data_IF_227782287913
#
_entry.id   IF_227782287913
#
_cell.length_a   1.000
_cell.length_b   1.000
_cell.length_c   1.000
_cell.angle_alpha   90.00
_cell.angle_beta   90.00
_cell.angle_gamma   90.00
#
_symmetry.space_group_name_H-M   'P 1'
#
loop_
_entity.id
_entity.type
_entity.pdbx_description
1 polymer ?
#
# COMPACT_ATOMS: atom_id res chain seq x y z
N UNK A 1 -10.05 -14.02 56.00
CA UNK A 1 -11.03 -13.84 54.94
C UNK A 1 -11.83 -15.52 54.52
N UNK A 2 -11.20 -16.68 54.27
CA UNK A 2 -11.90 -17.83 53.58
C UNK A 2 -12.64 -18.71 55.04
N UNK A 3 -12.79 -18.32 56.47
CA UNK A 3 -13.22 -18.68 57.27
C UNK A 3 -14.64 -18.39 57.66
N UNK A 4 -14.16 -16.64 57.44
CA UNK A 4 -15.70 -15.74 57.69
C UNK A 4 -16.52 -16.33 56.56
N UNK A 5 -16.01 -16.25 55.01
CA UNK A 5 -17.15 -16.79 53.91
C UNK A 5 -17.57 -18.40 54.25
N UNK A 6 -17.07 -19.23 54.83
CA UNK A 6 -17.67 -20.40 55.32
C UNK A 6 -18.60 -20.37 56.62
N UNK A 7 -18.58 -19.36 57.14
CA UNK A 7 -19.24 -19.51 58.64
C UNK A 7 -21.14 -18.61 58.07
N UNK A 8 -20.65 -17.50 57.08
CA UNK A 8 -21.60 -16.72 56.55
C UNK A 8 -22.44 -17.46 55.50
N UNK A 9 -22.23 -18.56 54.74
CA UNK A 9 -23.02 -19.37 53.77
C UNK A 9 -22.96 -20.65 54.85
N UNK A 10 -23.41 -21.01 55.22
CA UNK A 10 -23.55 -22.04 56.26
C UNK A 10 -24.61 -22.96 55.69
N UNK A 11 -25.95 -22.22 55.23
CA UNK A 11 -26.92 -23.02 54.49
C UNK A 11 -26.93 -23.40 53.01
N UNK A 12 -27.59 -24.66 52.66
CA UNK A 12 -27.47 -24.93 50.80
C UNK A 12 -27.86 -23.97 50.04
N UNK A 13 -28.96 -23.55 50.45
CA UNK A 13 -30.44 -22.48 49.90
C UNK A 13 -29.09 -21.40 49.50
N UNK A 14 -28.18 -20.59 50.43
CA UNK A 14 -27.48 -19.30 50.63
C UNK A 14 -26.14 -19.31 49.07
N UNK A 15 -26.26 -20.82 49.15
CA UNK A 15 -24.23 -21.75 48.48
C UNK A 15 -25.27 -21.55 47.21
N UNK A 16 -26.19 -21.96 46.81
CA UNK A 16 -26.44 -22.21 45.93
C UNK A 16 -27.38 -20.69 45.19
N UNK A 17 -27.44 -19.99 45.56
CA UNK A 17 -27.93 -18.64 45.04
C UNK A 17 -26.50 -17.65 44.74
N UNK A 18 -25.07 -17.98 45.80
CA UNK A 18 -24.36 -17.45 45.29
C UNK A 18 -23.79 -17.92 43.75
N UNK A 19 -23.93 -18.85 43.76
CA UNK A 19 -23.06 -19.96 42.70
C UNK A 19 -23.93 -19.38 41.35
N UNK A 20 -25.30 -19.20 41.45
CA UNK A 20 -26.10 -18.98 40.28
C UNK A 20 -25.54 -17.53 39.93
N UNK A 21 -25.27 -16.52 41.24
CA UNK A 21 -24.85 -15.06 40.89
C UNK A 21 -23.24 -15.29 40.53
N UNK A 22 -22.30 -15.74 40.60
CA UNK A 22 -20.90 -16.44 39.90
C UNK A 22 -21.32 -16.86 38.61
N UNK A 23 -22.13 -17.57 38.45
CA UNK A 23 -21.95 -18.52 37.17
C UNK A 23 -22.83 -17.18 35.91
N UNK A 24 -23.79 -16.26 36.51
CA UNK A 24 -24.37 -14.88 36.25
C UNK A 24 -23.51 -14.16 35.20
N UNK A 25 -22.51 -14.09 36.36
CA UNK A 25 -21.38 -12.77 35.95
C UNK A 25 -19.95 -13.65 35.20
N UNK A 26 -20.09 -14.98 35.31
CA UNK A 26 -19.14 -16.07 34.34
C UNK A 26 -19.47 -15.54 33.00
N UNK A 27 -20.56 -16.17 32.69
CA UNK A 27 -20.96 -16.35 31.71
C UNK A 27 -21.22 -14.91 31.13
N UNK A 28 -21.57 -13.60 31.87
CA UNK A 28 -21.16 -12.30 31.23
C UNK A 28 -20.36 -11.59 30.68
N UNK A 29 -19.03 -12.32 31.56
CA UNK A 29 -17.88 -11.86 31.53
C UNK A 29 -17.33 -13.05 30.20
N UNK A 30 -17.65 -13.92 29.81
CA UNK A 30 -17.31 -14.83 28.75
C UNK A 30 -17.76 -14.56 27.56
N UNK A 31 -19.06 -13.97 27.79
CA UNK A 31 -19.99 -13.42 26.46
C UNK A 31 -19.29 -11.78 26.07
N UNK A 32 -19.04 -11.23 27.25
CA UNK A 32 -17.84 -10.08 26.96
C UNK A 32 -16.66 -10.13 26.12
N UNK A 33 -15.54 -10.84 26.42
CA UNK A 33 -14.15 -11.06 25.80
C UNK A 33 -14.25 -12.34 24.63
N UNK A 34 -15.66 -13.06 24.81
CA UNK A 34 -15.74 -13.60 23.06
C UNK A 34 -16.09 -12.34 22.19
N UNK A 35 -17.24 -11.40 22.42
CA UNK A 35 -17.44 -10.43 21.41
C UNK A 35 -16.14 -9.47 21.86
N UNK A 36 -15.63 -9.23 22.32
CA UNK A 36 -14.20 -8.09 22.21
C UNK A 36 -13.41 -9.44 21.36
N UNK A 37 -12.93 -10.30 21.40
CA UNK A 37 -12.24 -11.56 20.56
C UNK A 37 -12.91 -10.75 19.35
N UNK A 38 -14.44 -11.52 19.13
CA UNK A 38 -14.52 -11.77 17.86
C UNK A 38 -14.50 -10.52 16.90
N UNK A 39 -14.71 -9.00 18.00
CA UNK A 39 -14.61 -7.69 16.75
C UNK A 39 -13.13 -7.26 17.20
N UNK A 40 -12.35 -7.52 17.41
CA UNK A 40 -10.78 -7.56 17.45
C UNK A 40 -9.97 -8.17 16.17
N UNK A 41 -10.56 -9.30 16.01
CA UNK A 41 -9.70 -10.21 15.37
C UNK A 41 -10.74 -9.81 13.57
N UNK A 42 -12.18 -9.16 13.88
CA UNK A 42 -12.40 -8.89 12.69
C UNK A 42 -11.90 -7.42 11.96
N UNK A 43 -12.03 -6.52 13.29
CA UNK A 43 -11.22 -5.31 13.10
C UNK A 43 -9.60 -5.29 12.47
N UNK A 44 -8.92 -6.56 12.75
CA UNK A 44 -7.61 -7.01 12.07
C UNK A 44 -7.66 -7.01 10.70
N UNK A 45 -8.50 -8.00 10.22
CA UNK A 45 -8.90 -7.94 9.28
C UNK A 45 -9.61 -7.03 8.05
N UNK A 46 -10.12 -6.05 8.54
CA UNK A 46 -10.52 -5.12 7.79
C UNK A 46 -9.49 -4.06 7.15
N UNK A 47 -8.92 -3.76 8.39
CA UNK A 47 -7.99 -2.88 8.31
C UNK A 47 -6.81 -3.60 7.59
N UNK A 48 -6.43 -5.11 7.71
CA UNK A 48 -5.37 -5.55 6.15
C UNK A 48 -5.98 -5.02 4.95
N UNK A 49 -7.31 -5.77 5.03
CA UNK A 49 -8.21 -5.52 3.04
C UNK A 49 -7.85 -4.08 2.77
N UNK A 50 -8.23 -3.12 4.35
CA UNK A 50 -8.39 -1.43 3.64
C UNK A 50 -6.87 -1.18 3.07
N UNK A 51 -5.60 -1.51 3.86
CA UNK A 51 -4.33 -1.35 3.45
C UNK A 51 -3.85 -1.89 1.79
N UNK A 52 -4.37 -3.02 1.73
CA UNK A 52 -4.20 -4.04 0.36
C UNK A 52 -4.65 -2.79 -0.51
N UNK A 53 -6.12 -2.63 -0.06
CA UNK A 53 -6.79 -1.47 -1.39
C UNK A 53 -5.74 0.04 -1.58
N UNK A 54 -5.93 0.51 -0.30
CA UNK A 54 -5.52 1.51 -0.29
C UNK A 54 -3.82 1.49 -1.22
N UNK A 55 -3.15 0.34 -1.23
CA UNK A 55 -1.63 0.02 -1.93
C UNK A 55 -2.16 -0.06 -2.90
N UNK A 56 -3.27 -0.75 -3.58
CA UNK A 56 -3.31 -0.78 -5.01
C UNK A 56 -3.94 0.65 -5.65
N UNK A 57 -4.70 1.25 -5.04
CA UNK A 57 -4.43 2.29 -5.68
C UNK A 57 -3.47 3.25 -5.96
N UNK A 58 -2.33 3.34 -4.74
CA UNK A 58 -1.00 3.76 -4.34
C UNK A 58 -0.48 3.27 -6.35
N UNK A 59 -0.32 1.93 -6.51
CA UNK A 59 0.29 1.37 -7.60
C UNK A 59 -0.11 1.74 -8.98
N UNK A 60 -1.17 2.13 -8.92
CA UNK A 60 -2.11 2.59 -10.12
C UNK A 60 -1.73 3.75 -10.49
N UNK A 61 -1.99 4.76 -9.14
CA UNK A 61 -1.30 6.30 -9.22
C UNK A 61 0.16 6.67 -9.96
N UNK A 62 0.96 5.27 -9.57
CA UNK A 62 2.16 5.11 -10.39
C UNK A 62 2.18 5.09 -11.03
N UNK A 63 1.44 4.09 -12.14
CA UNK A 63 1.81 3.90 -13.36
C UNK A 63 1.07 4.51 -14.05
N UNK A 64 0.11 5.51 -13.73
CA UNK A 64 -0.62 6.79 -14.31
C UNK A 64 0.22 8.03 -14.65
N UNK A 65 1.07 8.07 -13.43
CA UNK A 65 2.05 9.14 -13.48
C UNK A 65 2.95 8.90 -14.48
N UNK A 66 3.83 7.71 -14.83
CA UNK A 66 4.43 6.90 -15.47
C UNK A 66 4.20 7.57 -17.07
N UNK A 67 3.00 7.15 -17.37
CA UNK A 67 2.45 6.69 -18.28
C UNK A 67 2.27 8.37 -18.53
N UNK A 68 1.54 9.12 -18.29
CA UNK A 68 1.60 10.92 -18.28
C UNK A 68 3.11 11.31 -18.51
N UNK A 69 4.20 10.64 -17.80
CA UNK A 69 5.26 11.51 -17.85
C UNK A 69 5.83 11.12 -19.49
N UNK A 70 5.96 9.91 -19.58
CA UNK A 70 6.32 9.27 -20.76
C UNK A 70 5.39 9.98 -22.38
N UNK A 71 4.30 10.39 -22.06
CA UNK A 71 3.39 11.38 -23.23
C UNK A 71 3.92 12.57 -23.00
N UNK A 72 4.00 13.33 -21.76
CA UNK A 72 5.25 14.30 -21.58
C UNK A 72 6.40 14.68 -22.77
N UNK A 73 7.33 13.63 -22.30
CA UNK A 73 8.45 13.34 -23.20
C UNK A 73 8.38 13.23 -24.68
N UNK A 74 7.06 12.33 -25.08
CA UNK A 74 6.79 12.22 -26.12
C UNK A 74 6.63 12.88 -27.52
N UNK A 75 5.34 14.46 -26.56
CA UNK A 75 4.80 15.18 -26.72
C UNK A 75 6.02 16.82 -26.96
N UNK A 76 7.30 16.45 -26.64
CA UNK A 76 8.80 17.85 -26.33
C UNK A 76 7.56 18.61 -25.95
N UNK A 77 6.47 19.05 -24.67
CA UNK A 77 5.73 19.64 -24.43
C UNK A 77 6.90 21.34 -24.35
N UNK A 78 6.51 22.18 -24.87
CA UNK A 78 6.80 23.53 -24.80
C UNK A 78 6.99 23.91 -23.41
N UNK A 79 6.09 23.25 -22.92
CA UNK A 79 6.21 24.08 -20.83
C UNK A 79 6.54 22.91 -20.11
N UNK A 80 7.98 23.69 -20.11
CA UNK A 80 8.54 22.83 -18.84
C UNK A 80 8.22 22.58 -17.69
N UNK A 81 6.81 23.29 -16.94
CA UNK A 81 6.05 23.52 -15.67
C UNK A 81 5.22 22.28 -16.06
N UNK A 82 4.58 22.23 -17.16
CA UNK A 82 3.97 20.70 -16.76
C UNK A 82 4.78 19.45 -16.94
N UNK A 83 5.68 19.50 -17.04
CA UNK A 83 6.46 18.32 -17.25
C UNK A 83 7.56 17.92 -15.78
N UNK A 84 7.50 19.35 -15.06
CA UNK A 84 7.84 19.23 -13.57
C UNK A 84 6.95 18.86 -12.70
N UNK A 85 5.65 19.27 -12.65
CA UNK A 85 4.41 18.23 -12.24
C UNK A 85 4.03 17.24 -12.47
N UNK A 86 4.51 17.17 -13.50
CA UNK A 86 4.07 15.18 -13.87
C UNK A 86 5.51 14.29 -12.85
N UNK A 87 6.80 14.88 -12.89
CA UNK A 87 7.75 14.27 -12.37
C UNK A 87 7.56 14.36 -11.15
N UNK A 88 6.77 15.49 -9.90
CA UNK A 88 6.71 15.45 -9.10
C UNK A 88 6.05 14.73 -8.51
N UNK A 89 5.12 14.87 -8.88
CA UNK A 89 3.77 13.61 -8.87
C UNK A 89 3.65 12.17 -9.02
N UNK A 90 4.69 11.99 -9.87
CA UNK A 90 5.26 10.44 -10.27
C UNK A 90 6.53 10.45 -8.50
N UNK A 91 6.72 10.92 -8.19
CA UNK A 91 8.27 10.86 -7.25
C UNK A 91 7.40 10.77 -6.07
N UNK A 92 5.59 11.64 -5.50
CA UNK A 92 5.27 11.53 -4.42
C UNK A 92 4.36 9.84 -4.87
N UNK A 93 4.29 9.57 -5.81
CA UNK A 93 3.65 8.10 -5.95
C UNK A 93 4.02 6.95 -5.70
N UNK A 94 5.65 7.04 -6.06
CA UNK A 94 6.51 6.03 -5.58
C UNK A 94 6.65 5.99 -4.13
N UNK A 95 7.16 7.00 -3.63
CA UNK A 95 7.06 7.11 -2.48
C UNK A 95 5.90 6.75 -1.88
N UNK A 96 5.21 7.44 -1.74
CA UNK A 96 3.51 6.27 -1.61
C UNK A 96 3.87 4.87 -1.32
N UNK A 97 4.02 4.40 -2.76
CA UNK A 97 4.54 2.85 -2.91
C UNK A 97 5.47 2.32 -1.83
N UNK A 98 6.42 2.87 -1.94
CA UNK A 98 7.37 2.14 -1.19
C UNK A 98 7.39 2.36 0.02
N UNK A 99 6.40 3.43 0.60
CA UNK A 99 6.00 3.63 2.31
C UNK A 99 5.32 2.26 2.59
N UNK A 100 4.16 1.76 1.48
CA UNK A 100 3.27 0.76 1.94
C UNK A 100 4.05 -0.23 1.84
N UNK A 101 4.91 -0.74 1.19
CA UNK A 101 5.78 -2.47 1.16
C UNK A 101 6.53 -2.00 2.23
N UNK A 102 7.29 -1.06 2.99
CA UNK A 102 7.97 -0.91 4.30
C UNK A 102 7.47 -0.91 5.21
N UNK A 103 5.62 -0.77 5.49
CA UNK A 103 5.28 -0.61 6.70
C UNK A 103 4.38 -1.92 7.13
N UNK A 104 3.50 -2.41 5.48
CA UNK A 104 2.27 -3.20 5.84
C UNK A 104 2.82 -4.55 4.83
N UNK A 105 4.15 -4.62 4.06
CA UNK A 105 3.84 -5.58 2.86
C UNK A 105 5.54 -5.36 2.62
N UNK A 106 6.36 -5.82 4.12
CA UNK A 106 7.79 -6.13 3.85
C UNK A 106 8.47 -7.35 2.80
N UNK A 107 7.76 -8.29 2.78
CA UNK A 107 7.39 -9.68 1.82
C UNK A 107 7.26 -9.03 0.44
N UNK A 108 7.13 -8.05 -0.14
CA UNK A 108 6.63 -7.39 -1.51
C UNK A 108 8.29 -6.73 -2.25
N UNK A 109 8.67 -7.37 -2.65
CA UNK A 109 9.99 -6.88 -3.73
C UNK A 109 9.71 -5.57 -4.29
N UNK A 110 9.63 -4.21 -4.07
CA UNK A 110 9.26 -3.04 -4.64
C UNK A 110 11.28 -2.69 -5.23
N UNK A 111 11.42 -2.88 -6.71
CA UNK A 111 12.24 -2.45 -6.83
C UNK A 111 12.80 -1.09 -7.40
N UNK A 112 13.14 -0.21 -6.78
CA UNK A 112 13.22 1.71 -7.00
C UNK A 112 14.16 1.64 -7.84
N UNK A 113 15.05 0.75 -8.47
CA UNK A 113 16.34 0.74 -9.18
C UNK A 113 16.08 1.83 -10.81
N UNK A 114 14.39 0.84 -11.23
CA UNK A 114 13.70 0.95 -12.16
C UNK A 114 13.13 2.31 -12.39
N UNK A 115 12.51 2.88 -10.81
CA UNK A 115 12.10 4.40 -11.00
C UNK A 115 13.12 5.08 -11.19
N UNK A 116 14.20 4.78 -10.46
CA UNK A 116 15.08 5.77 -10.62
C UNK A 116 15.37 5.49 -12.14
N UNK A 117 15.83 4.82 -12.42
CA UNK A 117 16.70 5.07 -14.19
C UNK A 117 15.02 5.67 -14.93
N UNK A 118 13.83 5.50 -14.83
CA UNK A 118 12.79 5.74 -15.39
C UNK A 118 13.19 7.90 -15.63
N UNK A 119 13.38 7.98 -13.91
CA UNK A 119 13.37 9.56 -13.51
C UNK A 119 14.81 10.36 -13.71
N UNK A 120 16.25 9.83 -14.15
CA UNK A 120 17.01 10.00 -14.80
C UNK A 120 17.13 9.65 -16.53
N UNK A 121 16.55 9.20 -17.13
CA UNK A 121 16.26 9.45 -18.45
C UNK A 121 15.14 10.80 -18.77
N UNK A 122 14.15 10.80 -17.84
CA UNK A 122 13.55 12.17 -18.41
C UNK A 122 13.74 13.23 -17.82
N UNK A 123 14.99 13.42 -17.16
CA UNK A 123 15.92 14.30 -16.63
C UNK A 123 16.74 14.93 -17.76
N UNK A 124 17.41 13.68 -18.26
CA UNK A 124 18.03 14.04 -19.35
C UNK A 124 17.45 14.36 -20.34
N UNK A 125 16.61 13.46 -21.07
CA UNK A 125 15.76 14.27 -21.87
C UNK A 125 15.29 15.65 -21.95
N UNK A 126 15.18 16.27 -20.93
CA UNK A 126 14.45 17.56 -20.59
C UNK A 126 15.55 18.21 -20.75
N UNK A 127 16.56 18.49 -20.13
CA UNK A 127 18.42 18.86 -20.57
C UNK A 127 18.72 18.98 -21.93
N UNK A 128 18.32 18.24 -22.63
CA UNK A 128 18.82 17.30 -23.86
C UNK A 128 17.51 18.39 -24.62
N UNK A 129 16.75 18.08 -24.35
CA UNK A 129 15.69 19.24 -25.13
C UNK A 129 15.91 20.64 -25.11
N UNK A 130 16.04 21.23 -23.86
CA UNK A 130 16.41 22.75 -23.70
C UNK A 130 17.65 23.23 -24.55
N UNK A 131 18.79 22.08 -24.36
CA UNK A 131 19.62 21.97 -25.66
C UNK A 131 19.69 22.23 -26.97
N UNK A 132 19.30 21.47 -27.11
CA UNK A 132 18.74 21.63 -28.65
C UNK A 132 17.82 22.55 -29.20
N UNK A 133 17.09 22.98 -29.10
CA UNK A 133 16.51 24.53 -28.89
C UNK A 133 17.45 25.11 -29.25
N UNK A 134 18.77 25.30 -29.66
CA UNK A 134 19.41 26.07 -30.32
C UNK A 134 20.35 25.54 -31.36
N UNK A 135 20.38 23.95 -31.97
CA UNK A 135 20.19 23.76 -32.92
C UNK A 135 20.60 22.42 -33.60
N UNK A 136 19.96 21.45 -34.39
CA UNK A 136 20.73 20.55 -35.47
C UNK A 136 20.34 19.22 -34.89
N UNK A 137 19.44 18.24 -35.58
CA UNK A 137 20.01 16.73 -35.66
C UNK A 137 18.68 16.38 -35.31
N UNK A 138 17.96 15.65 -36.87
CA UNK A 138 16.69 14.68 -36.65
C UNK A 138 16.97 13.34 -36.67
N UNK A 139 18.25 12.73 -36.34
CA UNK A 139 18.21 11.44 -36.72
C UNK A 139 18.45 10.80 -35.21
N UNK A 140 18.71 11.10 -34.38
CA UNK A 140 19.03 10.33 -33.07
C UNK A 140 17.79 10.85 -31.90
N UNK A 141 16.50 10.47 -32.66
CA UNK A 141 15.04 10.33 -32.17
C UNK A 141 14.62 9.24 -32.08
N UNK A 142 15.51 8.28 -32.62
CA UNK A 142 14.84 6.72 -33.19
C UNK A 142 15.34 5.92 -32.13
N UNK A 143 16.48 6.04 -32.25
CA UNK A 143 17.11 5.19 -30.51
C UNK A 143 17.09 5.76 -29.15
N UNK A 144 16.57 6.68 -29.12
CA UNK A 144 15.81 7.25 -27.65
C UNK A 144 14.60 6.88 -27.21
N UNK A 145 14.16 6.49 -28.68
CA UNK A 145 12.54 6.36 -28.42
C UNK A 145 12.30 4.89 -28.24
N UNK A 146 13.08 3.79 -28.20
CA UNK A 146 13.57 2.29 -28.30
C UNK A 146 14.34 2.10 -26.90
N UNK A 147 15.02 2.85 -26.14
CA UNK A 147 15.18 3.05 -24.92
C UNK A 147 14.27 3.23 -24.01
N UNK A 148 13.36 4.52 -24.06
CA UNK A 148 12.62 4.64 -23.34
C UNK A 148 11.56 4.07 -23.43
N UNK A 149 10.84 3.36 -24.46
CA UNK A 149 9.57 2.05 -24.66
C UNK A 149 9.66 0.84 -23.36
N UNK A 150 11.65 0.30 -24.08
CA UNK A 150 12.34 -0.94 -22.92
C UNK A 150 12.05 -0.12 -21.49
N UNK A 151 12.27 0.73 -20.92
CA UNK A 151 11.86 1.38 -19.81
C UNK A 151 10.09 1.16 -19.34
N UNK A 152 9.69 1.70 -19.85
CA UNK A 152 7.85 1.91 -19.87
C UNK A 152 7.80 0.44 -19.58
N UNK A 153 8.57 -0.69 -20.76
CA UNK A 153 8.17 -2.07 -20.19
C UNK A 153 8.35 -2.61 -18.70
N UNK A 154 9.38 -1.95 -18.74
CA UNK A 154 10.25 -2.77 -17.34
C UNK A 154 9.21 -1.59 -16.83
N UNK A 155 8.70 -0.78 -16.06
CA UNK A 155 7.56 0.00 -15.37
C UNK A 155 7.08 -0.95 -15.19
N UNK A 156 5.94 -1.13 -16.36
CA UNK A 156 4.94 -2.22 -16.28
C UNK A 156 4.68 -3.26 -15.77
N UNK A 157 6.09 -4.38 -16.23
CA UNK A 157 6.35 -5.64 -15.97
C UNK A 157 6.36 -5.50 -14.19
N UNK A 158 7.08 -4.53 -13.35
CA UNK A 158 7.45 -4.17 -12.21
C UNK A 158 5.72 -3.93 -11.55
N UNK A 159 5.22 -3.27 -12.22
CA UNK A 159 3.93 -2.52 -11.39
C UNK A 159 2.96 -4.11 -11.58
N UNK A 160 3.35 -5.16 -12.74
CA UNK A 160 2.48 -5.97 -12.88
C UNK A 160 2.45 -7.08 -11.87
N UNK A 161 4.15 -6.85 -11.38
CA UNK A 161 4.58 -8.14 -10.60
C UNK A 161 3.83 -7.74 -9.30
N UNK A 162 4.02 -6.49 -8.63
CA UNK A 162 3.78 -5.98 -7.23
C UNK A 162 2.01 -5.96 -7.34
N UNK A 163 1.55 -5.84 -8.70
CA UNK A 163 -0.31 -5.93 -8.72
C UNK A 163 -0.42 -7.24 -8.22
N UNK A 164 0.03 -8.74 -8.87
CA UNK A 164 0.08 -10.08 -8.46
C UNK A 164 0.19 -10.30 -6.95
N UNK A 165 1.38 -9.66 -6.68
CA UNK A 165 1.79 -10.12 -5.18
C UNK A 165 0.46 -9.07 -4.13
N UNK A 166 0.38 -8.09 -4.47
CA UNK A 166 -1.11 -7.72 -3.54
C UNK A 166 -2.42 -8.57 -3.42
N UNK A 167 -3.11 -8.60 -5.23
CA UNK A 167 -3.87 -9.70 -5.17
C UNK A 167 -3.51 -10.76 -4.51
N UNK A 168 -2.59 -11.20 -4.56
CA UNK A 168 -2.22 -12.51 -3.86
C UNK A 168 -2.40 -12.59 -1.91
N UNK A 169 -1.95 -11.31 -1.58
CA UNK A 169 -2.44 -10.76 -0.06
C UNK A 169 -3.84 -10.73 -0.15
N UNK A 170 -4.88 -10.12 -1.10
CA UNK A 170 -5.98 -10.36 -0.66
C UNK A 170 -6.56 -11.15 -1.09
N UNK A 171 -6.42 -12.48 -1.30
CA UNK A 171 -6.56 -13.48 -1.82
C UNK A 171 -6.87 -14.46 -0.12
N UNK A 172 -5.70 -14.00 0.73
CA UNK A 172 -4.97 -14.99 1.71
C UNK A 172 -5.88 -13.84 3.15
N UNK A 173 -6.48 -12.74 2.29
CA UNK A 173 -6.99 -12.25 3.52
C UNK A 173 -8.65 -11.75 4.01
N UNK A 174 -9.58 -12.38 2.57
CA UNK A 174 -10.22 -11.96 2.59
C UNK A 174 -11.55 -13.42 2.75
N UNK A 175 -10.56 -14.83 3.20
CA UNK A 175 -10.83 -15.74 4.17
C UNK A 175 -10.39 -15.31 5.42
#
# INVERSE_FOLDING_TARGET
MIHWFTTVFSQPAQKAQLFSIVLSAFVAFSVLLLNQWFTSRRARKDHMINKIEEFYEAIGEYEKCAFELFNTMFAQSKDSSQFQEVLDRLQTAVQRVEMYVGLHFPEINFDSKAHTKLMQTAYYNLSYAKANRSGYGNNDSIHKMDSVNQLLDKVRENTSHIKKDAQALMKRHKH
#
